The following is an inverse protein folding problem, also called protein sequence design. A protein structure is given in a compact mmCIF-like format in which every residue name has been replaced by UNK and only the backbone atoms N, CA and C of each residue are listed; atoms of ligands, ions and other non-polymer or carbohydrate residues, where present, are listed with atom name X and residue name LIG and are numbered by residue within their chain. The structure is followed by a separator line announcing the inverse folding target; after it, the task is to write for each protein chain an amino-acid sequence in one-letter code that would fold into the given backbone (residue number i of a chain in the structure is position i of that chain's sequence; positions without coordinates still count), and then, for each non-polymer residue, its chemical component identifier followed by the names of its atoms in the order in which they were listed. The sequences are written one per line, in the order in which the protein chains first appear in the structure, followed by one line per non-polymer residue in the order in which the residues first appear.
data_IF_151745745409
#
_entry.id   IF_151745745409
#
_cell.length_a   1.000
_cell.length_b   1.000
_cell.length_c   1.000
_cell.angle_alpha   90.00
_cell.angle_beta   90.00
_cell.angle_gamma   90.00
#
_symmetry.space_group_name_H-M   'P 1'
#
loop_
_entity.id
_entity.type
_entity.pdbx_description
1 polymer ?
#
# COMPACT_ATOMS: atom_id res chain seq x y z
N UNK A 1 -23.94 4.12 0.38
CA UNK A 1 -22.63 3.53 0.72
C UNK A 1 -21.57 4.01 -0.53
N UNK A 2 -20.42 4.51 -0.61
CA UNK A 2 -19.95 4.64 -1.90
C UNK A 2 -19.08 3.53 -2.49
N UNK A 3 -19.57 3.31 -3.66
CA UNK A 3 -18.38 1.91 -4.17
C UNK A 3 -17.75 2.28 -4.64
N UNK A 4 -16.40 1.57 -4.25
CA UNK A 4 -15.27 1.73 -4.30
C UNK A 4 -14.77 1.62 -6.17
N UNK A 5 -14.14 2.76 -6.20
CA UNK A 5 -13.91 3.25 -7.92
C UNK A 5 -12.35 1.80 -8.30
N UNK A 6 -12.68 1.14 -9.45
CA UNK A 6 -11.75 0.81 -9.88
C UNK A 6 -9.88 1.24 -10.34
N UNK A 7 -9.30 0.72 -9.67
CA UNK A 7 -7.75 1.20 -9.28
C UNK A 7 -7.69 2.58 -7.98
N UNK A 8 -8.31 2.51 -7.51
CA UNK A 8 -8.30 3.40 -5.79
C UNK A 8 -7.58 2.04 -5.08
N UNK A 9 -6.74 3.33 -4.72
CA UNK A 9 -5.92 2.21 -3.52
C UNK A 9 -6.02 2.79 -2.13
N UNK A 10 -6.23 2.48 -1.03
CA UNK A 10 -6.25 3.09 0.94
C UNK A 10 -5.19 2.60 1.20
N UNK A 11 -3.93 3.79 1.73
CA UNK A 11 -2.78 3.54 2.34
C UNK A 11 -2.55 4.01 3.56
N UNK A 12 -1.90 3.31 4.32
CA UNK A 12 -2.29 4.05 6.23
C UNK A 12 -0.31 3.81 6.30
N UNK A 13 -0.52 4.58 7.28
CA UNK A 13 0.98 4.39 7.64
C UNK A 13 1.21 4.43 9.12
N UNK A 14 1.95 3.93 9.81
CA UNK A 14 2.49 3.65 11.28
C UNK A 14 3.70 3.98 11.13
N UNK A 15 4.23 4.89 12.32
CA UNK A 15 5.76 4.57 13.27
C UNK A 15 5.45 3.65 14.12
N UNK A 16 7.01 2.55 13.79
CA UNK A 16 6.75 1.50 14.56
C UNK A 16 8.44 1.55 15.37
N UNK A 17 8.27 2.29 16.27
CA UNK A 17 9.93 2.38 16.83
C UNK A 17 10.58 3.23 15.61
N UNK A 18 11.99 2.43 15.15
CA UNK A 18 12.95 3.08 14.15
C UNK A 18 12.37 3.31 12.82
N UNK A 19 11.24 1.94 12.70
CA UNK A 19 10.31 2.14 11.40
C UNK A 19 9.43 2.69 11.11
N UNK A 20 9.05 3.02 9.57
CA UNK A 20 7.22 3.42 8.73
C UNK A 20 6.94 2.24 8.69
N UNK A 21 5.88 1.58 8.53
CA UNK A 21 5.12 0.57 8.04
C UNK A 21 4.11 1.23 7.36
N UNK A 22 3.81 0.93 5.95
CA UNK A 22 3.07 1.62 4.90
C UNK A 22 2.10 0.04 4.68
N UNK A 23 0.61 0.35 4.70
CA UNK A 23 -0.26 -0.85 4.32
C UNK A 23 -0.90 0.03 3.30
N UNK A 24 -1.10 -1.12 1.98
CA UNK A 24 -2.05 -0.57 0.86
C UNK A 24 -2.78 -1.43 0.57
N UNK A 25 -3.73 -1.06 0.28
CA UNK A 25 -4.96 -2.08 -0.35
C UNK A 25 -5.49 -1.58 -1.44
N UNK A 26 -5.87 -2.18 -2.66
CA UNK A 26 -7.04 -2.17 -3.64
C UNK A 26 -8.51 -2.36 -3.03
N UNK A 27 -8.55 -1.38 -3.43
CA UNK A 27 -10.65 -1.04 -3.15
C UNK A 27 -11.67 -1.90 -3.57
N UNK A 28 -10.86 -2.60 -4.95
CA UNK A 28 -11.95 -3.30 -5.75
C UNK A 28 -11.84 -4.80 -5.29
N UNK A 29 -10.65 -5.12 -5.35
CA UNK A 29 -10.22 -6.74 -4.62
C UNK A 29 -10.24 -7.02 -3.69
N UNK A 30 -9.78 -6.02 -2.37
CA UNK A 30 -9.25 -6.39 -1.21
C UNK A 30 -8.09 -6.68 -0.53
N UNK A 31 -6.94 -6.94 -2.12
CA UNK A 31 -5.63 -7.32 -2.12
C UNK A 31 -5.15 -6.36 -1.23
N UNK A 32 -4.46 -7.15 0.19
CA UNK A 32 -3.07 -5.73 1.06
C UNK A 32 -1.93 -6.03 0.09
N UNK A 33 -1.08 -5.43 0.65
CA UNK A 33 0.58 -5.38 1.00
C UNK A 33 0.95 -4.71 2.14
N UNK A 34 1.83 -5.45 2.62
CA UNK A 34 2.43 -4.31 3.86
C UNK A 34 3.73 -4.26 3.95
N UNK A 35 4.64 -3.08 3.43
CA UNK A 35 5.88 -2.40 3.60
C UNK A 35 6.35 -1.88 4.59
N UNK A 36 8.00 -1.66 4.81
CA UNK A 36 8.48 -1.54 5.97
C UNK A 36 9.86 -0.56 5.61
N UNK A 37 9.81 0.47 6.16
CA UNK A 37 10.86 1.31 5.86
C UNK A 37 12.01 2.10 7.48
N UNK A 38 12.85 2.87 7.23
CA UNK A 38 13.37 3.82 8.00
C UNK A 38 12.56 4.62 8.78
N UNK A 39 12.21 4.92 9.81
CA UNK A 39 11.48 6.13 10.02
C UNK A 39 11.26 7.97 9.61
N UNK A 40 12.58 7.75 8.92
CA UNK A 40 13.40 8.63 8.41
C UNK A 40 12.92 9.00 6.48
N UNK A 41 12.64 7.32 5.86
CA UNK A 41 11.91 7.18 5.03
C UNK A 41 10.53 8.35 4.59
N UNK A 42 11.17 8.81 2.87
CA UNK A 42 9.64 10.17 3.23
C UNK A 42 8.39 8.89 3.09
N UNK A 43 7.44 9.79 3.23
CA UNK A 43 6.18 9.10 2.95
C UNK A 43 5.67 8.61 1.74
N UNK A 44 5.86 10.12 0.71
CA UNK A 44 6.19 9.88 -0.40
C UNK A 44 6.74 8.44 -1.51
N UNK A 45 7.70 8.29 -0.92
CA UNK A 45 8.74 7.08 -1.21
C UNK A 45 8.00 5.44 -0.55
N UNK A 46 8.27 5.39 0.37
CA UNK A 46 7.37 4.39 0.56
C UNK A 46 5.78 4.03 0.51
N UNK A 47 4.95 5.18 0.24
CA UNK A 47 3.75 5.11 -0.96
C UNK A 47 3.42 4.37 -2.11
N UNK A 48 4.66 4.98 -2.99
CA UNK A 48 5.36 4.73 -4.50
C UNK A 48 5.67 2.69 -3.91
N UNK A 49 6.68 2.69 -3.07
CA UNK A 49 7.02 1.31 -2.87
C UNK A 49 5.91 -0.01 -2.64
N UNK A 50 4.85 0.81 -1.68
CA UNK A 50 3.90 -0.02 -1.50
C UNK A 50 2.43 0.05 -3.02
N UNK A 51 2.41 0.82 -3.20
CA UNK A 51 1.71 0.73 -4.70
C UNK A 51 2.44 -0.34 -5.58
N UNK A 52 3.97 -0.14 -5.82
CA UNK A 52 4.22 -0.65 -6.83
C UNK A 52 4.06 -2.40 -6.11
N UNK A 53 4.17 -2.38 -4.88
CA UNK A 53 4.69 -3.49 -4.55
C UNK A 53 2.85 -4.27 -4.67
N UNK A 54 1.69 -3.78 -4.43
CA UNK A 54 0.71 -3.93 -4.67
C UNK A 54 0.07 -4.31 -5.96
N UNK A 55 0.22 -3.60 -6.93
CA UNK A 55 0.53 -3.82 -8.50
C UNK A 55 0.83 -5.10 -8.89
N UNK A 56 2.03 -4.97 -8.53
CA UNK A 56 2.82 -6.62 -8.76
C UNK A 56 2.08 -7.78 -8.27
N UNK A 57 1.14 -7.58 -6.94
CA UNK A 57 0.69 -8.79 -6.31
C UNK A 57 -0.78 -8.89 -6.81
N UNK A 58 -1.68 -7.93 -7.84
CA UNK A 58 -2.79 -8.15 -8.44
C UNK A 58 -2.19 -9.18 -9.39
N UNK A 59 -1.28 -8.53 -10.17
CA UNK A 59 -0.84 -8.90 -11.67
C UNK A 59 -0.52 -10.40 -11.16
N UNK A 60 0.17 -10.83 -10.34
CA UNK A 60 0.65 -11.73 -10.09
C UNK A 60 -1.23 -13.33 -9.82
N UNK A 61 -1.87 -12.52 -9.20
CA UNK A 61 -3.18 -13.05 -9.15
C UNK A 61 -4.15 -12.80 -10.07
N UNK A 62 -4.04 -12.55 -11.25
CA UNK A 62 -4.67 -12.41 -12.28
C UNK A 62 -5.61 -11.00 -12.33
N UNK A 63 -5.68 -10.37 -11.49
CA UNK A 63 -6.22 -8.79 -11.11
C UNK A 63 -5.52 -7.88 -12.16
#
# INVERSE_FOLDING_TARGET
MVSPNAGEIYIEFFVIGPQMKAVAVDAATGVEVTVFGPKTVSRLELQNLAVRKLKMRLKQLGH
#
